data_IF_810042471028
#
_entry.id   IF_810042471028
#
_cell.length_a   1.000
_cell.length_b   1.000
_cell.length_c   1.000
_cell.angle_alpha   90.00
_cell.angle_beta   90.00
_cell.angle_gamma   90.00
#
_symmetry.space_group_name_H-M   'P 1'
#
loop_
_entity.id
_entity.type
_entity.pdbx_description
1 polymer ?
#
# COMPACT_ATOMS: atom_id res chain seq x y z
N UNK A 1 -16.98 -15.45 -8.01
CA UNK A 1 -17.74 -15.44 -9.49
C UNK A 1 -19.07 -14.90 -9.46
N UNK A 2 -19.81 -14.63 -8.79
CA UNK A 2 -20.61 -13.41 -8.58
C UNK A 2 -20.42 -12.12 -8.15
N UNK A 3 -19.40 -11.94 -8.19
CA UNK A 3 -18.97 -9.81 -7.81
C UNK A 3 -19.02 -9.79 -9.67
N UNK A 4 -18.61 -10.50 -10.65
CA UNK A 4 -19.40 -10.05 -11.91
C UNK A 4 -20.00 -10.35 -12.84
N UNK A 5 -21.30 -10.92 -12.27
CA UNK A 5 -22.28 -10.57 -12.97
C UNK A 5 -23.30 -9.61 -11.66
N UNK A 6 -22.80 -9.15 -11.23
CA UNK A 6 -23.67 -7.78 -10.54
C UNK A 6 -23.48 -6.80 -11.44
N UNK A 7 -21.56 -6.75 -11.53
CA UNK A 7 -21.70 -5.72 -12.51
C UNK A 7 -22.32 -5.38 -13.74
N UNK A 8 -22.05 -6.65 -14.13
CA UNK A 8 -22.50 -6.47 -15.55
C UNK A 8 -24.09 -6.27 -15.65
N UNK A 9 -24.54 -6.59 -14.88
CA UNK A 9 -26.40 -5.92 -14.91
C UNK A 9 -26.52 -4.44 -14.46
N UNK A 10 -25.50 -4.32 -13.50
CA UNK A 10 -25.83 -2.43 -13.37
C UNK A 10 -25.49 -1.85 -14.69
N UNK A 11 -24.41 -2.03 -15.43
CA UNK A 11 -23.96 -1.52 -16.55
C UNK A 11 -25.13 -1.66 -18.00
N UNK A 12 -25.66 -2.74 -17.56
CA UNK A 12 -27.11 -2.70 -18.51
C UNK A 12 -28.00 -1.88 -18.37
N UNK A 13 -28.20 -2.19 -17.11
CA UNK A 13 -29.17 -0.91 -16.55
C UNK A 13 -29.37 0.32 -16.55
N UNK A 14 -27.70 0.70 -16.47
CA UNK A 14 -27.32 2.14 -16.29
C UNK A 14 -27.47 2.40 -17.79
N UNK A 15 -26.92 1.55 -18.98
CA UNK A 15 -26.99 1.54 -20.36
C UNK A 15 -28.43 1.97 -21.10
N UNK A 16 -29.43 1.22 -20.41
CA UNK A 16 -30.98 1.61 -21.18
C UNK A 16 -31.68 2.82 -20.27
N UNK A 17 -31.26 3.01 -19.25
CA UNK A 17 -31.73 4.09 -18.51
C UNK A 17 -31.01 5.44 -18.71
N UNK A 18 -30.04 5.96 -19.21
CA UNK A 18 -29.31 6.98 -19.23
C UNK A 18 -28.35 6.72 -21.57
N UNK A 19 -28.78 5.19 -21.60
CA UNK A 19 -28.06 5.39 -23.10
C UNK A 19 -26.52 6.03 -22.90
N UNK A 20 -25.33 6.63 -23.45
CA UNK A 20 -24.28 6.35 -23.21
C UNK A 20 -23.96 6.54 -21.78
N UNK A 21 -22.06 6.36 -21.94
CA UNK A 21 -21.86 6.36 -20.39
C UNK A 21 -21.34 7.94 -20.15
N UNK A 22 -21.23 8.69 -20.82
CA UNK A 22 -21.34 10.31 -20.72
C UNK A 22 -22.48 10.88 -20.41
N UNK A 23 -23.56 10.10 -20.08
CA UNK A 23 -24.79 10.95 -19.44
C UNK A 23 -25.43 9.92 -18.13
N UNK A 24 -24.72 8.82 -18.36
CA UNK A 24 -24.40 8.40 -16.78
C UNK A 24 -24.45 9.66 -15.07
N UNK A 25 -25.62 9.44 -14.40
CA UNK A 25 -25.24 9.86 -13.09
C UNK A 25 -24.09 10.14 -12.11
N UNK A 26 -23.58 10.59 -11.77
CA UNK A 26 -22.15 10.97 -11.30
C UNK A 26 -22.44 9.05 -10.02
N UNK A 27 -23.74 8.96 -9.61
CA UNK A 27 -23.70 8.14 -8.17
C UNK A 27 -24.12 6.65 -8.99
N UNK A 28 -24.25 6.64 -10.40
CA UNK A 28 -23.92 5.11 -10.64
C UNK A 28 -22.78 5.08 -11.31
N UNK A 29 -22.18 5.76 -11.93
CA UNK A 29 -20.41 6.03 -12.25
C UNK A 29 -19.82 5.25 -10.81
N UNK A 30 -19.65 6.53 -9.61
CA UNK A 30 -19.71 5.70 -8.52
C UNK A 30 -19.88 4.50 -7.80
N UNK A 31 -20.72 4.13 -8.13
CA UNK A 31 -21.33 2.80 -7.98
C UNK A 31 -20.84 1.84 -8.11
N UNK A 32 -21.03 1.55 -9.75
CA UNK A 32 -19.85 0.70 -10.53
C UNK A 32 -18.68 0.54 -10.51
N UNK A 33 -18.15 1.80 -10.62
CA UNK A 33 -16.30 1.75 -9.98
C UNK A 33 -16.30 0.69 -8.30
N UNK A 34 -16.84 1.53 -7.43
CA UNK A 34 -17.05 0.51 -6.18
C UNK A 34 -17.16 -1.25 -6.44
N UNK A 35 -18.15 -1.64 -7.15
CA UNK A 35 -18.45 -2.66 -7.29
C UNK A 35 -17.46 -3.29 -8.37
N UNK A 36 -16.80 -2.43 -9.22
CA UNK A 36 -15.29 -3.16 -10.19
C UNK A 36 -14.25 -3.09 -9.09
N UNK A 37 -14.57 -2.58 -7.78
CA UNK A 37 -13.41 -2.58 -6.87
C UNK A 37 -12.44 -1.62 -7.65
N UNK A 38 -12.78 -0.52 -8.54
CA UNK A 38 -11.84 0.84 -9.05
C UNK A 38 -12.38 1.98 -8.34
N UNK A 39 -13.23 2.34 -7.53
CA UNK A 39 -13.12 2.91 -5.90
C UNK A 39 -13.45 2.31 -5.24
N UNK A 40 -11.97 2.02 -4.46
CA UNK A 40 -12.10 1.70 -2.95
C UNK A 40 -13.13 2.23 -2.33
N UNK A 41 -13.93 1.35 -1.08
CA UNK A 41 -14.28 2.30 0.27
C UNK A 41 -13.08 2.87 0.80
N UNK A 42 -12.08 3.87 0.34
CA UNK A 42 -10.98 4.09 0.21
C UNK A 42 -10.54 4.37 1.97
N UNK A 43 -11.41 4.91 2.61
CA UNK A 43 -10.63 5.41 3.93
C UNK A 43 -10.94 4.32 4.84
N UNK A 44 -11.64 3.36 5.41
CA UNK A 44 -12.05 2.74 6.50
C UNK A 44 -12.21 1.19 6.60
N UNK A 45 -11.31 0.34 4.94
CA UNK A 45 -11.60 -0.93 5.62
C UNK A 45 -10.18 -1.39 6.57
N UNK A 46 -10.60 -2.15 7.48
CA UNK A 46 -9.04 -3.18 7.85
C UNK A 46 -7.95 -3.49 7.45
N UNK A 47 -8.38 -3.95 6.13
CA UNK A 47 -7.46 -4.14 5.28
C UNK A 47 -6.44 -3.13 5.12
N UNK A 48 -6.93 -2.13 4.39
CA UNK A 48 -6.70 -0.82 3.68
C UNK A 48 -5.43 -0.40 4.65
N UNK A 49 -5.85 0.05 6.23
CA UNK A 49 -5.27 0.27 7.13
C UNK A 49 -3.91 -0.57 7.48
N UNK A 50 -4.07 -1.58 7.07
CA UNK A 50 -2.65 -2.81 7.70
C UNK A 50 -1.74 -2.23 6.32
N UNK A 51 -2.50 -2.23 5.25
CA UNK A 51 -1.66 -1.79 3.85
C UNK A 51 -0.39 -0.72 4.07
N UNK A 52 -1.42 0.24 4.41
CA UNK A 52 -0.79 1.92 4.62
C UNK A 52 0.21 1.43 5.86
N UNK A 53 -0.11 0.56 6.83
CA UNK A 53 0.92 0.42 7.92
C UNK A 53 2.07 -0.46 7.77
N UNK A 54 1.98 -1.40 6.53
CA UNK A 54 2.90 -2.00 6.22
C UNK A 54 3.74 -1.41 5.15
N UNK A 55 3.20 0.15 4.66
CA UNK A 55 3.80 0.59 3.77
C UNK A 55 5.00 1.42 4.34
N UNK A 56 3.88 2.29 5.44
CA UNK A 56 5.01 3.47 6.62
C UNK A 56 6.10 2.13 7.27
N UNK A 57 5.87 1.11 7.37
CA UNK A 57 6.77 0.36 8.24
C UNK A 57 7.92 -0.80 7.00
N UNK A 58 7.95 0.41 5.96
CA UNK A 58 8.60 0.10 4.74
C UNK A 58 8.90 -1.57 3.92
N UNK A 59 7.42 -2.17 4.06
CA UNK A 59 7.40 -3.55 3.79
C UNK A 59 7.43 -2.99 1.73
N UNK A 60 7.99 -4.34 1.06
CA UNK A 60 8.11 -4.27 -0.07
C UNK A 60 6.58 -4.94 -0.49
N UNK A 61 6.30 -4.44 -2.42
CA UNK A 61 5.15 -4.60 -2.48
C UNK A 61 5.27 -6.38 -2.81
N UNK A 62 5.57 -7.30 -2.32
CA UNK A 62 5.80 -8.51 -2.58
C UNK A 62 5.16 -9.08 -1.21
N UNK A 63 6.11 -8.63 -0.18
CA UNK A 63 5.38 -9.15 1.19
C UNK A 63 4.30 -8.44 1.45
N UNK A 64 3.55 -7.32 0.56
CA UNK A 64 2.32 -7.06 1.08
C UNK A 64 1.09 -7.85 0.43
N UNK A 65 1.64 -7.77 -0.92
CA UNK A 65 0.89 -8.90 -1.86
C UNK A 65 0.38 -10.31 -1.36
N UNK A 66 1.69 -10.95 -1.03
CA UNK A 66 1.63 -12.56 -0.32
C UNK A 66 0.53 -12.23 1.04
N UNK A 67 0.82 -11.85 1.64
CA UNK A 67 0.03 -11.14 3.21
C UNK A 67 -1.20 -10.85 3.33
N UNK A 68 -1.40 -9.86 1.71
CA UNK A 68 -2.92 -9.34 2.20
C UNK A 68 -3.26 -10.08 1.27
N UNK A 69 -3.21 -10.88 -0.22
CA UNK A 69 -3.96 -11.40 -1.02
C UNK A 69 -4.18 -10.29 -1.87
N UNK A 70 -3.59 -9.16 -2.13
CA UNK A 70 -4.16 -7.76 -3.17
C UNK A 70 -3.00 -7.71 -4.28
N UNK A 71 -3.73 -7.29 -5.32
CA UNK A 71 -3.00 -7.10 -6.22
C UNK A 71 -1.97 -6.02 -6.41
N UNK A 72 -0.71 -6.15 -6.98
CA UNK A 72 0.55 -5.32 -6.53
C UNK A 72 -0.10 -3.90 -7.29
N UNK A 73 -1.33 -3.81 -8.09
CA UNK A 73 -1.36 -2.77 -8.52
C UNK A 73 -1.78 -1.86 -7.47
N UNK A 74 -2.87 -2.20 -6.86
CA UNK A 74 -3.79 -1.93 -5.55
C UNK A 74 -2.76 -1.13 -4.49
N UNK A 75 -1.55 -2.13 -4.62
CA UNK A 75 -0.51 -1.56 -2.97
C UNK A 75 -0.04 -0.16 -4.04
N UNK A 76 0.14 -0.55 -5.15
CA UNK A 76 1.37 0.92 -6.05
C UNK A 76 0.41 1.66 -6.12
N UNK A 77 -1.13 2.12 -6.62
CA UNK A 77 -2.45 3.18 -5.94
C UNK A 77 -1.86 3.55 -4.65
N UNK A 78 -2.35 2.55 -3.35
CA UNK A 78 -2.36 3.19 -2.22
C UNK A 78 -0.82 4.28 -1.88
N UNK A 79 0.13 3.55 -2.12
CA UNK A 79 1.34 4.17 -2.16
C UNK A 79 1.43 5.74 -2.52
N UNK A 80 1.30 5.47 -3.83
CA UNK A 80 1.02 6.68 -4.48
C UNK A 80 0.11 8.00 -3.62
N UNK A 81 -1.23 7.46 -3.24
CA UNK A 81 -1.81 8.64 -2.91
C UNK A 81 -1.19 9.04 -1.66
N UNK A 82 -1.12 7.82 -0.43
CA UNK A 82 -0.19 8.32 0.96
C UNK A 82 0.83 9.55 0.13
N UNK A 83 1.58 9.17 -0.37
CA UNK A 83 2.58 10.04 -1.17
C UNK A 83 2.38 11.19 -1.58
N UNK A 84 1.26 11.68 -2.18
CA UNK A 84 0.01 12.70 -2.76
C UNK A 84 -0.06 13.71 -1.51
N UNK A 85 -0.92 13.14 -0.59
CA UNK A 85 -1.00 13.74 0.50
C UNK A 85 -0.15 13.77 1.42
N UNK A 86 1.35 13.31 1.39
CA UNK A 86 2.13 13.98 2.33
C UNK A 86 2.05 12.90 3.65
N UNK A 87 1.31 11.79 3.87
CA UNK A 87 1.20 10.57 4.60
C UNK A 87 2.06 9.94 5.04
N UNK A 88 3.20 9.22 3.71
CA UNK A 88 4.69 8.61 3.83
C UNK A 88 5.58 8.74 5.09
N UNK A 89 5.27 9.09 5.99
CA UNK A 89 6.12 9.22 6.91
C UNK A 89 6.58 7.60 7.08
N UNK A 90 7.85 7.49 7.23
CA UNK A 90 8.34 6.14 7.90
C UNK A 90 8.36 6.26 8.86
N UNK A 91 7.85 4.67 9.10
CA UNK A 91 8.04 4.37 11.40
C UNK A 91 8.84 3.44 11.50
N UNK A 92 9.28 2.46 11.92
CA UNK A 92 9.73 1.51 13.13
C UNK A 92 9.17 1.04 14.16
N UNK A 93 8.84 -0.24 14.67
CA UNK A 93 8.83 -0.45 15.95
C UNK A 93 10.53 -0.61 16.35
N UNK A 94 10.57 -0.45 17.79
CA UNK A 94 11.97 -0.97 18.14
C UNK A 94 12.32 -2.32 17.87
N UNK A 95 11.68 -3.59 18.14
CA UNK A 95 11.91 -4.42 17.35
C UNK A 95 12.95 -4.65 15.92
N UNK A 96 12.08 -3.88 15.10
CA UNK A 96 12.56 -3.39 13.77
C UNK A 96 14.40 -2.85 14.01
N UNK A 97 14.06 -1.74 14.57
CA UNK A 97 15.50 -1.06 15.09
C UNK A 97 16.50 -1.92 14.99
N UNK A 98 16.10 -2.52 16.58
CA UNK A 98 17.64 -3.71 16.83
C UNK A 98 17.34 -4.51 16.16
N UNK A 99 16.85 -5.49 14.72
CA UNK A 99 16.97 -6.00 14.05
C UNK A 99 17.83 -5.08 12.49
N UNK A 100 17.77 -3.99 12.36
CA UNK A 100 18.57 -3.05 11.53
C UNK A 100 20.02 -2.82 12.08
N UNK A 101 19.89 -2.42 13.74
CA UNK A 101 21.64 -2.50 14.32
C UNK A 101 22.16 -4.02 14.28
N UNK A 102 21.01 -5.08 14.77
CA UNK A 102 21.98 -6.67 14.41
C UNK A 102 22.74 -6.82 12.80
N UNK A 103 21.62 -6.58 12.13
CA UNK A 103 22.32 -6.39 10.11
C UNK A 103 23.28 -5.76 10.36
N UNK A 104 23.64 -4.68 10.72
CA UNK A 104 24.79 -3.61 10.68
C UNK A 104 25.73 -4.23 11.30
N UNK A 105 25.68 -4.82 12.09
CA UNK A 105 26.72 -5.62 13.28
C UNK A 105 27.48 -6.81 12.72
N UNK A 106 26.18 -7.51 12.10
CA UNK A 106 27.03 -8.80 11.94
C UNK A 106 26.86 -9.55 10.27
N UNK A 107 26.57 -8.63 9.24
CA UNK A 107 26.40 -8.57 8.14
C UNK A 107 28.11 -8.63 7.38
N UNK A 108 28.34 -9.36 6.73
CA UNK A 108 29.58 -8.95 5.78
C UNK A 108 29.79 -7.64 5.62
N UNK A 109 28.88 -7.02 4.91
CA UNK A 109 28.73 -5.90 3.67
C UNK A 109 26.94 -4.84 3.93
N UNK A 110 26.97 -4.61 4.97
CA UNK A 110 25.42 -3.92 5.25
C UNK A 110 25.10 -2.67 5.01
N UNK A 111 25.20 -2.80 3.64
CA UNK A 111 24.72 -1.17 2.74
C UNK A 111 23.21 -1.65 3.13
N UNK A 112 22.51 -0.48 2.47
CA UNK A 112 20.83 -0.35 2.76
C UNK A 112 20.29 -1.60 1.98
N UNK A 113 20.66 -2.03 0.91
CA UNK A 113 20.04 -2.58 -0.28
C UNK A 113 19.89 -4.39 0.35
N UNK A 114 20.97 -4.78 1.07
CA UNK A 114 21.36 -5.75 1.59
C UNK A 114 20.61 -5.97 2.90
N UNK A 115 20.30 -5.54 3.58
CA UNK A 115 19.92 -5.43 4.65
C UNK A 115 18.07 -4.81 4.47
N UNK A 116 17.75 -4.01 3.50
CA UNK A 116 16.12 -4.23 3.15
C UNK A 116 15.89 -5.41 2.35
N UNK A 117 16.77 -6.00 1.76
CA UNK A 117 16.31 -7.86 0.97
C UNK A 117 16.78 -8.76 2.41
N UNK A 118 17.10 -8.61 3.71
CA UNK A 118 17.24 -9.53 4.03
C UNK A 118 15.97 -9.44 5.03
N UNK A 119 15.32 -8.30 5.35
CA UNK A 119 13.74 -8.24 6.42
C UNK A 119 12.96 -8.16 5.07
N UNK A 120 12.84 -8.01 3.90
CA UNK A 120 12.06 -7.96 3.29
C UNK A 120 11.52 -6.10 2.99
N UNK A 121 12.25 -5.65 2.91
CA UNK A 121 11.86 -4.30 2.94
C UNK A 121 12.54 -3.41 2.22
N UNK A 122 11.86 -2.04 1.97
CA UNK A 122 12.48 -1.05 1.08
C UNK A 122 14.07 -0.73 1.20
N UNK A 123 14.68 -0.53 0.21
CA UNK A 123 16.16 0.10 0.82
C UNK A 123 15.98 1.92 1.64
N UNK A 124 15.11 2.33 1.44
CA UNK A 124 14.94 4.01 1.23
C UNK A 124 14.39 4.09 2.92
N UNK A 125 13.38 2.91 3.07
CA UNK A 125 13.26 2.63 4.77
C UNK A 125 14.20 2.95 5.58
N UNK A 126 15.07 1.51 5.33
CA UNK A 126 16.35 0.89 5.77
C UNK A 126 16.94 2.06 6.35
N UNK A 127 17.70 3.40 4.47
CA UNK A 127 18.01 4.17 4.79
C UNK A 127 17.82 5.04 6.20
N UNK A 128 16.37 5.50 5.71
CA UNK A 128 15.72 6.26 6.52
C UNK A 128 15.66 5.99 8.34
N UNK A 129 15.72 4.88 8.64
CA UNK A 129 15.65 4.57 10.24
C UNK A 129 17.19 4.30 10.77
N UNK A 130 18.17 4.17 10.05
CA UNK A 130 19.90 3.92 9.59
C UNK A 130 20.11 5.90 10.73
N UNK A 131 19.12 6.35 9.90
CA UNK A 131 19.50 7.70 9.93
C UNK A 131 19.20 8.74 11.31
N UNK A 132 17.73 8.37 11.99
CA UNK A 132 17.13 8.09 13.30
C UNK A 132 17.96 7.83 14.09
N UNK A 133 18.54 6.62 13.35
CA UNK A 133 19.47 5.29 14.56
C UNK A 133 20.68 6.33 15.06
N UNK A 134 21.60 6.66 14.21
CA UNK A 134 22.79 7.64 14.17
C UNK A 134 22.47 9.10 14.57
N UNK A 135 21.48 9.52 14.67
CA UNK A 135 20.41 10.62 15.32
C UNK A 135 20.80 10.35 16.79
N UNK A 136 19.88 9.68 17.29
CA UNK A 136 19.67 8.99 18.69
C UNK A 136 20.92 8.43 19.35
N UNK A 137 21.95 8.29 19.10
CA UNK A 137 23.26 7.76 19.47
C UNK A 137 24.19 9.32 19.71
N UNK A 138 23.70 10.19 18.74
CA UNK A 138 24.75 11.80 18.94
C UNK A 138 23.49 12.34 20.04
N UNK A 139 22.23 12.00 20.29
CA UNK A 139 21.93 13.18 21.75
C UNK A 139 22.86 12.77 23.07
#
# INVERSE_FOLDING_TARGET
MAANEELMDKIRKAESEYGSSDKWPDSIVKELNRLANRLPDITHTENILMIRRMIQHGFDNYQIVESRRVSIGHIRHIRLEMTRAGELDYEATPDELKQIQYNVSHMLNPNNQVIATAMGRKKDWVRFMREKLREADNE
#
